data_IF_634472859674
#
_entry.id   IF_634472859674
#
_cell.length_a   1.000
_cell.length_b   1.000
_cell.length_c   1.000
_cell.angle_alpha   90.00
_cell.angle_beta   90.00
_cell.angle_gamma   90.00
#
_symmetry.space_group_name_H-M   'P 1'
#
loop_
_entity.id
_entity.type
_entity.pdbx_description
1 polymer ?
#
# COMPACT_ATOMS: atom_id res chain seq x y z
N UNK A 1 -33.67 -3.44 36.78
CA UNK A 1 -32.90 -4.00 37.62
C UNK A 1 -32.81 -5.39 37.01
N UNK A 2 -31.50 -5.90 37.04
CA UNK A 2 -31.76 -7.23 35.84
C UNK A 2 -30.94 -7.84 35.88
N UNK A 3 -31.35 -9.15 36.71
CA UNK A 3 -31.04 -10.67 36.25
C UNK A 3 -29.86 -11.38 37.53
N UNK A 4 -30.66 -12.19 38.17
CA UNK A 4 -29.65 -13.12 39.28
C UNK A 4 -29.69 -14.33 38.83
N UNK A 5 -28.59 -14.97 38.67
CA UNK A 5 -27.81 -16.42 38.64
C UNK A 5 -29.17 -17.53 38.90
N UNK A 6 -28.29 -18.81 37.52
CA UNK A 6 -27.92 -19.53 37.75
C UNK A 6 -29.04 -20.41 37.69
N UNK A 7 -28.62 -21.73 36.30
CA UNK A 7 -28.87 -23.18 35.97
C UNK A 7 -29.90 -23.38 35.31
N UNK A 8 -30.13 -23.66 34.12
CA UNK A 8 -30.15 -24.87 32.90
C UNK A 8 -30.53 -25.89 33.24
N UNK A 9 -31.10 -27.03 33.37
CA UNK A 9 -30.91 -28.18 33.65
C UNK A 9 -31.06 -28.54 32.09
N UNK A 10 -29.71 -29.59 31.89
CA UNK A 10 -29.61 -30.64 31.20
C UNK A 10 -29.58 -31.84 31.41
N UNK A 11 -30.49 -32.82 31.28
CA UNK A 11 -30.74 -34.09 30.80
C UNK A 11 -31.20 -34.62 32.76
N UNK A 12 -32.58 -34.65 33.03
CA UNK A 12 -32.91 -35.27 33.66
C UNK A 12 -33.95 -36.33 32.95
N UNK A 13 -33.77 -37.64 32.62
CA UNK A 13 -34.55 -38.79 32.47
C UNK A 13 -34.58 -39.22 33.31
N UNK A 14 -35.78 -39.93 34.11
CA UNK A 14 -36.50 -40.40 35.24
C UNK A 14 -35.89 -41.55 35.98
N UNK A 15 -36.15 -41.59 37.40
CA UNK A 15 -36.95 -42.25 38.69
C UNK A 15 -36.33 -43.63 38.49
N UNK A 16 -34.94 -44.24 38.84
CA UNK A 16 -34.64 -44.70 40.19
C UNK A 16 -33.31 -44.45 40.16
N UNK A 17 -32.79 -44.30 41.49
CA UNK A 17 -31.03 -44.32 41.98
C UNK A 17 -30.32 -45.33 40.97
N UNK A 18 -29.14 -44.92 40.64
CA UNK A 18 -27.75 -45.29 40.61
C UNK A 18 -26.80 -44.92 39.29
N UNK A 19 -25.96 -43.69 39.21
CA UNK A 19 -25.00 -43.61 38.70
C UNK A 19 -23.91 -44.22 39.03
N UNK A 20 -23.79 -45.25 37.91
CA UNK A 20 -22.82 -46.48 37.57
C UNK A 20 -21.46 -45.39 36.72
N UNK A 21 -20.68 -45.00 37.20
CA UNK A 21 -19.32 -44.38 36.79
C UNK A 21 -18.50 -45.36 36.08
N UNK A 22 -19.20 -45.39 34.46
CA UNK A 22 -17.70 -46.19 33.58
C UNK A 22 -16.68 -46.00 33.55
N UNK A 23 -15.47 -46.49 33.57
CA UNK A 23 -13.95 -46.11 33.89
C UNK A 23 -13.73 -45.79 32.28
N UNK A 24 -14.49 -45.65 31.29
CA UNK A 24 -14.35 -45.26 30.26
C UNK A 24 -14.06 -43.29 30.05
N UNK A 25 -14.81 -42.67 30.58
CA UNK A 25 -14.71 -41.51 30.05
C UNK A 25 -13.28 -40.71 30.53
N UNK A 26 -12.16 -41.01 31.12
CA UNK A 26 -11.20 -40.64 31.70
C UNK A 26 -10.23 -41.03 30.62
N UNK A 27 -10.56 -41.86 29.73
CA UNK A 27 -9.45 -42.26 28.12
C UNK A 27 -9.74 -40.93 27.02
N UNK A 28 -10.98 -40.63 27.01
CA UNK A 28 -11.57 -39.84 26.13
C UNK A 28 -11.29 -38.49 26.58
N UNK A 29 -10.97 -37.77 27.98
CA UNK A 29 -10.53 -36.43 28.60
C UNK A 29 -9.13 -36.11 28.12
N UNK A 30 -8.29 -37.54 28.13
CA UNK A 30 -6.96 -37.71 28.11
C UNK A 30 -6.32 -37.46 26.72
N UNK A 31 -7.27 -37.93 25.76
CA UNK A 31 -7.21 -37.81 24.23
C UNK A 31 -7.12 -36.31 24.08
N UNK A 32 -8.42 -35.41 24.13
CA UNK A 32 -7.98 -34.14 24.19
C UNK A 32 -7.18 -33.16 24.62
N UNK A 33 -5.93 -33.32 25.01
CA UNK A 33 -4.97 -32.44 26.02
C UNK A 33 -3.90 -32.62 24.98
N UNK A 34 -3.82 -33.70 23.71
CA UNK A 34 -2.83 -33.69 22.36
C UNK A 34 -3.12 -32.71 21.25
N UNK A 35 -3.81 -31.58 21.11
CA UNK A 35 -4.03 -30.37 20.02
C UNK A 35 -3.15 -29.01 20.45
N UNK A 36 -1.89 -28.70 20.64
CA UNK A 36 -1.40 -27.94 21.02
C UNK A 36 -0.71 -28.23 20.07
N UNK A 37 -0.73 -27.73 18.40
CA UNK A 37 0.47 -27.87 17.65
C UNK A 37 1.07 -26.73 17.67
N UNK A 38 2.11 -26.40 18.57
CA UNK A 38 3.16 -25.28 17.77
C UNK A 38 2.83 -24.77 16.77
N UNK A 39 2.64 -23.49 16.16
CA UNK A 39 2.04 -23.07 14.98
C UNK A 39 3.47 -22.67 14.37
N UNK A 40 3.85 -24.00 13.16
CA UNK A 40 4.87 -24.06 12.71
C UNK A 40 4.87 -23.29 11.65
N UNK A 41 5.47 -21.72 11.23
CA UNK A 41 5.53 -20.83 10.08
C UNK A 41 5.66 -21.56 8.91
N UNK A 42 6.39 -22.48 9.12
CA UNK A 42 6.50 -23.32 7.20
C UNK A 42 5.72 -24.53 7.23
N UNK A 43 4.52 -24.59 8.14
CA UNK A 43 3.34 -25.44 7.72
C UNK A 43 2.51 -24.70 7.51
N UNK A 44 2.26 -23.37 8.03
CA UNK A 44 1.49 -23.00 7.61
C UNK A 44 1.75 -22.33 6.49
N UNK A 45 2.78 -22.07 5.88
CA UNK A 45 3.03 -21.63 4.35
C UNK A 45 3.38 -22.96 3.54
N UNK A 46 2.65 -24.16 3.64
CA UNK A 46 1.95 -25.51 3.28
C UNK A 46 3.26 -25.73 2.76
N UNK A 47 4.80 -25.38 3.43
CA UNK A 47 5.93 -26.12 3.41
C UNK A 47 6.53 -27.10 4.11
N UNK A 48 5.73 -28.16 4.57
CA UNK A 48 5.19 -29.40 5.55
C UNK A 48 6.59 -30.58 5.13
N UNK A 49 6.21 -31.05 3.65
CA UNK A 49 7.85 -31.94 3.07
C UNK A 49 8.48 -31.65 2.28
N UNK A 50 8.54 -30.10 1.62
CA UNK A 50 8.88 -29.08 0.82
C UNK A 50 10.21 -27.90 1.41
N UNK A 51 11.30 -27.73 0.73
CA UNK A 51 12.10 -26.78 1.12
C UNK A 51 11.75 -25.34 0.16
N UNK A 52 11.69 -24.78 0.97
CA UNK A 52 11.26 -23.24 0.84
C UNK A 52 11.85 -21.90 1.39
N UNK A 53 11.66 -20.82 1.10
CA UNK A 53 11.82 -19.85 1.70
C UNK A 53 10.40 -18.46 2.23
N UNK A 54 10.33 -18.16 2.69
CA UNK A 54 9.32 -16.78 3.35
C UNK A 54 9.68 -16.08 4.18
N UNK A 55 9.49 -14.68 3.88
CA UNK A 55 9.00 -13.64 4.86
C UNK A 55 9.39 -13.76 6.00
N UNK A 56 10.80 -13.35 6.68
CA UNK A 56 10.50 -12.98 8.29
C UNK A 56 9.43 -12.55 8.75
N UNK A 57 8.68 -12.53 9.80
CA UNK A 57 7.46 -11.60 10.20
C UNK A 57 7.62 -10.46 10.75
N UNK A 58 8.90 -10.11 11.21
CA UNK A 58 8.89 -8.70 11.36
C UNK A 58 10.25 -8.10 10.98
N UNK A 59 11.34 -8.46 10.49
CA UNK A 59 12.70 -8.39 10.13
C UNK A 59 13.13 -8.66 8.55
N UNK A 60 12.57 -7.51 7.60
CA UNK A 60 13.20 -7.43 6.23
C UNK A 60 14.30 -8.12 6.06
N UNK A 61 15.23 -7.51 6.54
CA UNK A 61 16.69 -8.34 6.54
C UNK A 61 17.02 -9.45 6.65
N UNK A 62 15.69 -10.17 7.41
CA UNK A 62 15.43 -11.95 7.51
C UNK A 62 14.58 -12.19 6.60
N UNK A 63 15.14 -13.93 7.16
CA UNK A 63 13.91 -14.57 5.61
C UNK A 63 14.04 -16.01 6.59
N UNK A 64 12.77 -16.91 6.44
CA UNK A 64 13.07 -18.30 6.86
C UNK A 64 13.14 -18.99 6.02
N UNK A 65 13.88 -19.84 5.99
CA UNK A 65 14.54 -20.91 5.43
C UNK A 65 13.67 -22.54 6.08
N UNK A 66 12.94 -23.08 4.94
CA UNK A 66 12.00 -24.50 5.51
C UNK A 66 12.78 -25.06 4.56
N UNK A 67 13.46 -26.48 5.64
CA UNK A 67 14.31 -27.75 5.40
C UNK A 67 13.14 -28.50 5.91
N UNK A 68 12.86 -29.32 4.76
CA UNK A 68 11.55 -30.42 5.50
C UNK A 68 10.47 -30.15 6.90
N UNK A 69 9.94 -28.88 6.42
CA UNK A 69 9.07 -28.59 7.18
C UNK A 69 9.45 -27.45 8.53
N UNK A 70 11.12 -27.94 8.95
CA UNK A 70 11.92 -27.26 10.06
C UNK A 70 12.32 -25.45 9.31
N UNK A 71 11.32 -24.64 10.54
CA UNK A 71 12.30 -23.38 9.65
C UNK A 71 13.42 -22.72 10.47
N UNK A 72 14.32 -22.01 9.92
CA UNK A 72 15.66 -21.68 10.58
C UNK A 72 15.67 -20.48 10.10
N UNK A 73 15.72 -18.92 10.58
CA UNK A 73 15.71 -18.01 10.40
C UNK A 73 17.51 -17.30 9.85
N UNK A 74 17.86 -17.14 9.13
CA UNK A 74 18.50 -16.69 8.30
C UNK A 74 18.68 -14.80 7.62
N UNK A 75 19.77 -14.23 8.11
CA UNK A 75 20.16 -13.04 7.59
C UNK A 75 20.33 -12.74 6.28
N UNK A 76 19.48 -11.43 5.76
CA UNK A 76 20.12 -11.44 4.43
C UNK A 76 21.99 -10.80 4.59
N UNK A 77 22.53 -10.08 3.52
CA UNK A 77 23.94 -9.19 3.77
C UNK A 77 23.67 -8.03 3.79
N UNK A 78 23.83 -7.61 4.20
CA UNK A 78 23.92 -6.16 4.77
C UNK A 78 23.82 -5.01 3.45
N UNK A 79 22.38 -3.86 4.16
CA UNK A 79 21.99 -3.21 2.75
C UNK A 79 20.77 -4.03 1.86
N UNK A 80 20.70 -5.76 2.25
CA UNK A 80 20.13 -6.48 1.22
C UNK A 80 18.78 -6.77 1.95
N UNK A 81 17.19 -6.18 1.85
CA UNK A 81 16.10 -7.21 2.10
C UNK A 81 15.89 -8.45 1.36
N UNK A 82 14.67 -9.54 2.35
CA UNK A 82 14.53 -10.82 1.07
C UNK A 82 13.00 -10.54 0.71
N UNK A 83 13.43 -10.28 -0.94
CA UNK A 83 12.16 -10.02 -2.17
C UNK A 83 11.38 -11.35 -1.52
N UNK A 84 9.81 -11.44 -1.26
CA UNK A 84 9.14 -12.54 -1.45
C UNK A 84 9.08 -12.83 -3.09
N UNK A 85 8.72 -11.78 -3.72
CA UNK A 85 8.04 -12.38 -5.00
C UNK A 85 9.70 -13.11 -6.04
N UNK A 86 10.81 -12.56 -5.48
CA UNK A 86 12.00 -13.17 -6.24
C UNK A 86 12.68 -14.38 -5.37
N UNK A 87 12.01 -14.82 -3.97
CA UNK A 87 12.91 -15.46 -2.94
C UNK A 87 14.00 -15.14 -2.92
N UNK A 88 14.43 -14.40 -2.79
CA UNK A 88 16.13 -14.24 -2.64
C UNK A 88 16.23 -12.65 -1.78
N UNK A 89 17.42 -12.07 -1.42
CA UNK A 89 17.94 -11.24 -1.15
C UNK A 89 17.96 -10.37 -1.99
N UNK A 90 17.56 -8.85 -2.09
CA UNK A 90 17.73 -7.92 -2.73
C UNK A 90 18.05 -6.27 -2.38
N UNK A 91 18.81 -5.71 -2.73
CA UNK A 91 19.54 -4.22 -2.17
C UNK A 91 18.42 -3.62 -3.19
N UNK A 92 17.34 -4.06 -3.68
CA UNK A 92 16.61 -2.84 -4.64
C UNK A 92 15.11 -3.40 -3.57
N UNK A 93 14.55 -4.34 -3.44
CA UNK A 93 13.43 -4.51 -2.56
C UNK A 93 13.50 -3.64 -1.32
N UNK A 94 12.77 -2.63 -1.14
CA UNK A 94 11.82 -1.58 0.10
C UNK A 94 10.94 -2.44 1.21
N UNK A 95 11.01 -2.95 1.88
CA UNK A 95 10.20 -3.56 2.50
C UNK A 95 9.60 -2.91 3.30
N UNK A 96 8.18 -3.06 4.24
CA UNK A 96 8.09 -1.86 5.04
C UNK A 96 7.86 -3.01 6.31
N UNK A 97 8.51 -2.71 7.62
CA UNK A 97 8.75 -3.66 8.90
C UNK A 97 7.35 -3.63 9.28
N UNK A 98 7.17 -4.87 9.81
CA UNK A 98 5.71 -5.27 10.30
C UNK A 98 5.88 -4.16 11.64
N UNK A 99 4.91 -3.72 11.95
CA UNK A 99 5.01 -2.60 13.22
C UNK A 99 3.44 -3.33 13.59
N UNK A 100 3.03 -4.32 13.16
CA UNK A 100 1.96 -4.90 13.80
C UNK A 100 2.03 -5.03 15.38
N UNK A 101 0.89 -4.91 16.44
CA UNK A 101 1.18 -5.78 17.63
C UNK A 101 1.06 -7.27 17.94
N UNK A 102 1.34 -7.97 18.76
CA UNK A 102 1.28 -9.20 18.40
C UNK A 102 -0.26 -10.06 18.72
N UNK A 103 -1.18 -8.82 19.03
CA UNK A 103 -2.24 -9.18 20.07
C UNK A 103 -3.29 -8.18 19.24
N UNK A 104 -4.79 -8.30 19.15
CA UNK A 104 -5.49 -7.71 18.52
C UNK A 104 -6.00 -7.58 17.06
N UNK A 105 -6.85 -6.21 17.16
CA UNK A 105 -7.18 -5.75 15.30
C UNK A 105 -6.97 -4.04 15.58
N UNK A 106 -5.81 -4.20 14.79
CA UNK A 106 -5.51 -2.62 14.68
C UNK A 106 -5.44 -2.11 13.22
N UNK A 107 -5.82 -0.89 12.86
CA UNK A 107 -5.51 -0.24 11.64
C UNK A 107 -4.57 0.94 11.65
N UNK A 108 -3.53 1.19 10.82
CA UNK A 108 -2.54 1.68 11.19
C UNK A 108 -1.88 2.32 9.87
N UNK A 109 -1.78 3.61 9.75
CA UNK A 109 -1.47 4.14 8.36
C UNK A 109 -0.41 3.82 8.05
N UNK A 110 -0.14 3.85 6.36
CA UNK A 110 1.40 3.62 5.86
C UNK A 110 2.19 4.95 5.73
N UNK A 111 3.31 4.99 6.28
CA UNK A 111 4.03 6.35 6.04
C UNK A 111 4.17 6.67 4.53
N UNK A 112 3.99 7.90 4.26
CA UNK A 112 4.41 8.36 3.10
C UNK A 112 3.04 7.95 2.19
N UNK A 113 2.69 7.66 2.25
CA UNK A 113 1.00 7.20 1.71
C UNK A 113 -0.63 7.16 2.57
N UNK A 114 -1.14 8.60 1.80
CA UNK A 114 -2.29 8.87 2.34
C UNK A 114 -3.58 7.94 1.81
N UNK A 115 -3.42 6.85 1.20
CA UNK A 115 -4.45 5.80 1.12
C UNK A 115 -4.12 4.41 1.29
N UNK A 116 -2.92 3.95 1.53
CA UNK A 116 -2.59 2.64 2.01
C UNK A 116 -2.73 3.04 3.66
N UNK A 117 -3.08 1.73 3.93
CA UNK A 117 -2.99 1.32 5.44
C UNK A 117 -3.13 0.11 5.76
N UNK A 118 -2.09 -0.56 7.21
CA UNK A 118 -2.66 -1.83 7.29
C UNK A 118 -3.06 -2.45 8.33
N UNK A 119 -3.96 -3.44 7.97
CA UNK A 119 -5.18 -3.81 9.31
C UNK A 119 -4.10 -5.01 9.65
N UNK A 120 -4.17 -4.86 10.73
CA UNK A 120 -3.26 -5.66 11.86
C UNK A 120 -4.08 -6.82 12.86
N UNK A 121 -3.93 -8.32 12.51
CA UNK A 121 -5.08 -9.17 13.29
C UNK A 121 -4.02 -10.07 13.59
N UNK A 122 -3.63 -10.10 14.88
CA UNK A 122 -2.74 -11.07 16.05
C UNK A 122 -1.58 -11.36 15.76
N UNK A 123 -0.83 -9.77 15.36
CA UNK A 123 0.34 -9.72 14.51
C UNK A 123 0.85 -9.53 13.31
N UNK A 124 -0.15 -10.49 12.58
CA UNK A 124 -0.05 -10.21 11.00
C UNK A 124 -0.50 -9.02 10.36
N UNK A 125 -0.07 -8.68 9.26
CA UNK A 125 -0.13 -7.62 8.69
C UNK A 125 -0.69 -7.73 7.51
N UNK A 126 -2.06 -6.84 6.95
CA UNK A 126 -2.32 -7.12 5.99
C UNK A 126 -2.41 -6.18 4.84
N UNK A 127 -2.15 -5.85 4.10
CA UNK A 127 -1.74 -4.32 3.24
C UNK A 127 -3.12 -3.89 3.14
N UNK A 128 -3.69 -3.05 2.78
CA UNK A 128 -4.81 -2.20 2.54
C UNK A 128 -4.83 -0.96 1.67
N UNK A 129 -5.55 -0.88 1.38
CA UNK A 129 -5.58 0.41 0.22
C UNK A 129 -7.21 1.18 0.26
N UNK A 130 -7.56 2.38 0.60
CA UNK A 130 -8.44 2.99 0.52
C UNK A 130 -9.17 2.90 -1.23
N UNK A 131 -10.21 2.70 -1.37
CA UNK A 131 -10.58 3.24 -2.50
C UNK A 131 -10.49 4.73 -3.40
N UNK A 132 -10.41 4.57 -5.02
CA UNK A 132 -10.26 5.43 -5.63
C UNK A 132 -11.06 7.17 -4.86
N UNK A 133 -10.28 8.59 -4.64
CA UNK A 133 -10.69 9.74 -4.10
C UNK A 133 -10.79 9.62 -2.77
N UNK A 134 -10.54 8.51 -1.60
CA UNK A 134 -10.70 8.54 -0.40
C UNK A 134 -9.42 8.24 0.35
N UNK A 135 -8.94 8.93 1.52
CA UNK A 135 -7.03 8.84 2.15
C UNK A 135 -7.78 8.35 3.15
N UNK A 136 -6.73 7.16 4.23
CA UNK A 136 -6.74 6.67 5.59
C UNK A 136 -7.05 7.71 6.23
N UNK A 137 -7.77 7.96 7.41
CA UNK A 137 -7.58 8.86 8.08
C UNK A 137 -7.42 8.27 9.52
N UNK A 138 -6.15 8.47 10.21
CA UNK A 138 -5.47 7.84 11.16
C UNK A 138 -6.29 8.34 12.77
N UNK A 139 -7.40 9.21 12.76
CA UNK A 139 -8.11 9.59 13.61
C UNK A 139 -9.58 9.30 13.64
N UNK A 140 -10.17 8.79 12.86
CA UNK A 140 -11.14 7.63 12.76
C UNK A 140 -11.41 5.96 11.91
N UNK A 141 -9.61 6.18 12.04
CA UNK A 141 -9.51 4.86 11.45
C UNK A 141 -10.27 4.07 10.50
N UNK A 142 -10.57 5.20 9.15
CA UNK A 142 -11.31 4.74 8.36
C UNK A 142 -11.16 5.71 7.08
N UNK A 143 -11.04 5.10 6.18
CA UNK A 143 -11.31 5.72 4.51
C UNK A 143 -12.28 6.87 4.72
N UNK A 144 -11.31 8.15 4.18
CA UNK A 144 -12.35 9.89 4.45
C UNK A 144 -12.59 10.43 3.21
N UNK A 145 -13.07 10.99 2.62
CA UNK A 145 -12.47 11.76 1.36
C UNK A 145 -11.15 12.25 1.08
N UNK A 146 -10.78 12.43 0.18
CA UNK A 146 -8.88 12.83 0.26
C UNK A 146 -9.12 14.44 1.00
N UNK A 147 -9.98 15.32 0.23
CA UNK A 147 -9.97 16.46 0.62
C UNK A 147 -10.28 16.70 2.12
N UNK A 148 -11.08 15.86 2.89
CA UNK A 148 -11.29 16.44 4.63
C UNK A 148 -10.35 15.58 5.61
N UNK A 149 -9.55 14.92 4.34
CA UNK A 149 -8.01 13.84 5.35
C UNK A 149 -6.86 15.11 5.21
N UNK A 150 -7.19 15.87 4.08
CA UNK A 150 -5.56 16.75 4.30
C UNK A 150 -3.87 15.87 4.25
N UNK A 151 -4.36 14.60 3.60
CA UNK A 151 -3.07 14.10 4.26
C UNK A 151 -2.20 14.28 2.65
N UNK A 152 -1.05 14.39 2.92
CA UNK A 152 0.02 14.98 2.05
C UNK A 152 0.54 13.79 1.69
N UNK A 153 1.07 13.30 -0.09
CA UNK A 153 1.87 11.75 0.06
C UNK A 153 2.91 12.22 -0.15
N UNK A 154 3.98 11.10 0.24
CA UNK A 154 5.42 11.43 -0.02
C UNK A 154 5.82 11.49 -1.57
N UNK A 155 6.22 12.97 -2.13
CA UNK A 155 6.48 12.48 -3.62
C UNK A 155 7.71 12.78 -3.58
N UNK A 156 9.30 12.34 -2.52
CA UNK A 156 10.20 12.29 -2.92
C UNK A 156 10.98 10.98 -3.22
N UNK A 157 11.44 11.03 -4.45
CA UNK A 157 11.79 9.89 -5.43
C UNK A 157 13.63 9.51 -4.80
N UNK A 158 13.59 8.14 -4.15
CA UNK A 158 14.66 7.84 -3.99
C UNK A 158 15.97 7.90 -5.20
N UNK A 159 15.69 7.68 -6.29
CA UNK A 159 16.48 7.61 -7.56
C UNK A 159 17.26 9.42 -8.39
N UNK A 160 16.17 10.43 -7.34
CA UNK A 160 16.36 11.60 -8.08
C UNK A 160 17.11 12.33 -6.93
N UNK A 161 18.74 12.85 -7.06
CA UNK A 161 19.31 13.36 -6.31
C UNK A 161 18.70 14.85 -5.45
N UNK A 162 19.00 15.01 -4.03
CA UNK A 162 18.37 16.10 -3.68
C UNK A 162 18.91 17.45 -3.85
N UNK A 163 18.56 18.46 -3.91
CA UNK A 163 16.93 18.90 -3.43
C UNK A 163 15.97 18.55 -4.28
N UNK A 164 14.93 18.27 -3.47
CA UNK A 164 14.00 17.88 -4.51
C UNK A 164 12.73 19.11 -3.62
N UNK A 165 11.49 19.40 -4.46
CA UNK A 165 11.10 20.21 -3.77
C UNK A 165 9.18 19.45 -4.28
N UNK A 166 8.42 19.93 -3.83
CA UNK A 166 7.13 19.55 -4.06
C UNK A 166 5.89 20.33 -3.13
N UNK A 167 4.42 20.93 -4.08
CA UNK A 167 3.74 21.70 -3.24
C UNK A 167 2.94 21.16 -2.26
N UNK A 168 2.21 21.26 -1.45
CA UNK A 168 1.07 21.08 -0.74
C UNK A 168 -0.01 20.90 -1.51
N UNK A 169 -0.60 20.11 -1.92
CA UNK A 169 -1.53 19.53 -2.74
C UNK A 169 -2.87 20.80 -2.62
N UNK A 170 -3.00 20.83 -1.09
CA UNK A 170 -4.40 21.62 -0.57
C UNK A 170 -3.81 22.94 0.08
N UNK A 171 -2.69 23.36 -0.05
CA UNK A 171 -2.54 24.73 0.34
C UNK A 171 -1.28 25.18 -0.41
N UNK A 172 -1.02 26.06 -1.51
CA UNK A 172 0.30 26.15 -2.45
C UNK A 172 0.96 27.19 -1.76
N UNK A 173 1.02 27.70 -0.62
CA UNK A 173 1.73 28.29 0.65
C UNK A 173 2.72 27.49 1.36
N UNK A 174 1.83 26.09 1.50
CA UNK A 174 2.67 25.27 2.01
C UNK A 174 3.97 24.38 0.59
N UNK A 175 4.93 24.45 0.73
CA UNK A 175 5.92 22.85 0.18
C UNK A 175 6.39 22.28 0.90
N UNK A 176 7.19 21.26 0.70
CA UNK A 176 8.19 20.48 1.29
C UNK A 176 9.66 20.35 0.55
N UNK A 177 10.89 19.85 1.32
CA UNK A 177 12.00 20.17 0.45
C UNK A 177 12.05 18.42 1.03
N UNK A 178 12.76 17.46 0.32
CA UNK A 178 12.93 16.37 0.53
C UNK A 178 14.62 16.02 1.04
N UNK A 179 14.68 15.76 2.91
CA UNK A 179 15.72 15.61 3.01
C UNK A 179 16.62 14.48 2.79
N UNK A 180 18.08 13.96 3.42
CA UNK A 180 18.59 12.85 2.75
C UNK A 180 18.11 11.72 2.81
N UNK A 181 17.04 11.55 3.37
CA UNK A 181 16.28 9.93 3.33
C UNK A 181 15.31 10.12 2.59
N UNK A 182 14.88 11.05 2.22
CA UNK A 182 13.67 10.85 1.19
C UNK A 182 12.93 10.89 2.07
N UNK A 183 11.97 11.64 3.13
CA UNK A 183 11.17 12.38 3.36
C UNK A 183 10.95 13.48 3.75
N UNK A 184 9.67 13.86 3.45
CA UNK A 184 9.39 15.85 3.26
C UNK A 184 9.49 16.58 4.38
N UNK A 185 10.41 17.46 4.14
CA UNK A 185 10.29 18.58 5.44
C UNK A 185 9.15 19.73 5.31
N UNK A 186 8.57 20.27 5.90
CA UNK A 186 7.48 21.26 5.54
C UNK A 186 7.83 22.19 5.75
N UNK A 187 7.68 23.60 4.89
CA UNK A 187 8.00 24.70 4.68
C UNK A 187 6.95 25.63 4.02
N UNK A 188 6.64 26.71 4.69
CA UNK A 188 5.57 27.62 4.60
C UNK A 188 6.61 28.88 4.20
N UNK A 189 5.63 29.06 3.16
CA UNK A 189 6.33 31.11 1.94
C UNK A 189 5.87 31.78 3.15
N UNK A 190 6.42 33.40 2.45
CA UNK A 190 6.22 34.29 3.29
C UNK A 190 4.80 35.05 2.96
N UNK A 191 3.88 35.62 3.72
CA UNK A 191 2.71 35.87 3.28
C UNK A 191 2.38 36.53 1.94
N UNK A 192 1.95 36.59 1.02
CA UNK A 192 1.49 36.92 -0.07
C UNK A 192 2.03 36.34 -1.22
N UNK A 193 3.19 34.96 -1.16
CA UNK A 193 3.42 34.56 -1.69
C UNK A 193 3.48 33.07 -1.90
N UNK A 194 3.04 32.45 -3.12
CA UNK A 194 3.03 30.85 -3.14
C UNK A 194 4.30 30.42 -3.92
N UNK A 195 4.16 29.08 -3.67
CA UNK A 195 5.13 28.06 -4.22
C UNK A 195 5.33 27.78 -5.25
N UNK A 196 6.29 28.17 -6.41
CA UNK A 196 6.39 28.19 -7.82
C UNK A 196 7.28 26.50 -8.17
N UNK A 197 6.65 25.63 -8.57
CA UNK A 197 7.75 24.31 -8.45
C UNK A 197 8.47 24.23 -9.96
N UNK A 198 8.44 25.20 -11.26
CA UNK A 198 8.89 25.92 -12.20
C UNK A 198 9.81 26.49 -11.63
N UNK A 199 10.49 26.93 -10.69
CA UNK A 199 11.22 27.74 -10.70
C UNK A 199 11.93 27.36 -9.06
N UNK A 200 11.21 26.53 -8.33
CA UNK A 200 11.42 26.21 -7.18
C UNK A 200 11.78 27.49 -5.99
N UNK A 201 10.75 28.21 -6.21
CA UNK A 201 11.06 29.42 -5.10
C UNK A 201 9.56 30.15 -4.89
N UNK A 202 9.29 30.84 -3.94
CA UNK A 202 7.95 31.23 -3.06
C UNK A 202 8.35 32.84 -4.23
N UNK A 203 6.99 32.88 -5.51
CA UNK A 203 6.46 33.64 -6.01
C UNK A 203 5.51 34.49 -5.36
N UNK A 204 5.50 35.89 -6.02
CA UNK A 204 4.16 37.15 -5.08
C UNK A 204 2.79 36.05 -6.06
N UNK A 205 2.06 35.79 -4.77
CA UNK A 205 0.92 35.07 -5.88
C UNK A 205 -0.17 35.05 -4.46
N UNK A 206 -1.32 35.22 -4.54
CA UNK A 206 -2.39 34.78 -4.14
C UNK A 206 -3.47 33.75 -4.30
N UNK A 207 -3.53 32.72 -5.07
CA UNK A 207 -4.17 31.90 -5.46
C UNK A 207 -3.68 30.87 -6.06
N UNK A 208 -3.84 29.68 -5.24
CA UNK A 208 -3.52 28.51 -5.95
C UNK A 208 -3.65 27.86 -7.42
N UNK A 209 -2.47 27.57 -7.96
CA UNK A 209 -2.65 27.18 -9.88
C UNK A 209 -4.18 25.67 -9.34
N UNK A 210 -4.56 26.25 -9.86
CA UNK A 210 -5.40 25.06 -10.16
C UNK A 210 -5.24 24.37 -11.72
N UNK A 211 -5.32 22.77 -11.51
CA UNK A 211 -4.06 22.23 -12.02
C UNK A 211 -5.34 21.29 -12.57
N UNK A 212 -5.29 22.69 -13.55
CA UNK A 212 -6.61 21.73 -15.04
C UNK A 212 -6.25 20.78 -15.48
N UNK A 213 -6.04 19.40 -15.21
CA UNK A 213 -5.67 18.42 -15.62
C UNK A 213 -6.48 18.85 -17.88
N UNK A 214 -5.52 18.90 -18.76
CA UNK A 214 -6.24 19.42 -19.20
C UNK A 214 -6.62 17.54 -20.41
N UNK A 215 -7.79 17.20 -19.95
CA UNK A 215 -8.16 16.65 -20.53
C UNK A 215 -8.77 16.83 -22.20
N UNK A 216 -7.08 17.08 -22.97
CA UNK A 216 -7.64 17.76 -24.39
C UNK A 216 -8.46 16.23 -25.14
N UNK A 217 -9.60 16.99 -25.00
CA UNK A 217 -10.82 16.72 -26.11
C UNK A 217 -10.80 17.11 -27.24
N UNK A 218 -10.34 16.22 -27.99
CA UNK A 218 -10.60 16.16 -29.14
C UNK A 218 -11.94 16.80 -29.86
N UNK A 219 -11.26 17.95 -30.19
CA UNK A 219 -12.75 18.82 -31.04
C UNK A 219 -12.28 18.60 -32.08
N UNK A 220 -13.09 17.60 -32.04
CA UNK A 220 -13.22 16.66 -34.19
C UNK A 220 -13.96 17.94 -34.75
N UNK A 221 -13.03 18.78 -35.37
CA UNK A 221 -13.40 20.23 -36.17
C UNK A 221 -13.63 19.19 -37.84
N UNK A 222 -15.01 19.10 -38.32
CA UNK A 222 -15.11 18.93 -39.34
C UNK A 222 -15.19 19.92 -40.11
N UNK A 223 -14.57 20.58 -40.58
CA UNK A 223 -14.44 22.21 -41.25
C UNK A 223 -14.96 21.37 -43.19
N UNK A 224 -16.30 21.45 -43.44
CA UNK A 224 -17.20 21.53 -44.74
C UNK A 224 -15.87 22.56 -45.60
N UNK A 225 -14.92 22.21 -46.81
CA UNK A 225 -14.73 23.01 -47.36
C UNK A 225 -15.52 22.77 -48.85
N UNK A 226 -16.33 24.12 -49.32
CA UNK A 226 -16.81 23.86 -50.27
C UNK A 226 -16.27 24.60 -51.40
N UNK A 227 -16.13 24.09 -52.74
CA UNK A 227 -15.76 24.67 -53.93
C UNK A 227 -15.41 26.00 -54.27
N UNK A 228 -14.63 25.96 -55.23
CA UNK A 228 -14.72 27.13 -56.09
C UNK A 228 -13.40 26.78 -57.07
N UNK A 229 -13.67 26.02 -58.39
CA UNK A 229 -12.85 26.06 -59.84
C UNK A 229 -12.58 27.77 -60.17
N UNK A 230 -11.39 27.58 -60.69
CA UNK A 230 -10.75 28.87 -61.57
C UNK A 230 -9.47 28.29 -62.54
N UNK A 231 -9.92 28.25 -63.60
CA UNK A 231 -9.10 28.04 -64.50
C UNK A 231 -8.17 28.87 -65.05
N UNK A 232 -6.52 29.45 -65.19
CA UNK A 232 -6.18 29.93 -66.25
C UNK A 232 -5.23 29.61 -66.73
N UNK A 233 -5.18 29.58 -68.10
CA UNK A 233 -4.29 29.23 -69.34
C UNK A 233 -2.95 30.11 -68.84
N UNK A 234 -1.69 30.05 -69.67
CA UNK A 234 -1.60 29.82 -70.17
C UNK A 234 0.68 30.37 -70.30
N UNK A 235 1.36 29.45 -70.50
CA UNK A 235 2.41 29.44 -71.96
C UNK A 235 3.49 28.79 -72.06
N UNK A 236 3.58 28.58 -73.13
CA UNK A 236 5.22 27.34 -73.51
C UNK A 236 6.78 28.18 -73.23
N UNK A 237 7.23 27.42 -73.38
CA UNK A 237 8.72 27.26 -74.14
C UNK A 237 9.95 26.21 -73.80
N UNK A 238 9.76 25.13 -74.80
CA UNK A 238 11.09 24.79 -75.15
C UNK A 238 12.41 24.75 -74.19
N UNK A 239 13.71 23.66 -74.66
CA UNK A 239 14.20 22.46 -75.11
C UNK A 239 15.31 22.27 -74.45
N UNK A 240 15.63 21.00 -74.86
CA UNK A 240 17.12 20.24 -75.44
C UNK A 240 17.48 19.26 -74.67
N UNK A 241 17.59 18.02 -74.91
CA UNK A 241 18.59 17.07 -74.72
C UNK A 241 20.10 17.29 -75.05
N UNK A 242 20.96 16.36 -75.05
CA UNK A 242 20.90 14.66 -75.06
C UNK A 242 22.51 13.96 -74.32
N UNK A 243 22.07 13.10 -73.57
CA UNK A 243 22.94 11.73 -73.60
C UNK A 243 24.23 12.02 -72.77
N UNK A 244 25.11 10.59 -72.58
CA UNK A 244 25.01 9.33 -73.14
C UNK A 244 24.20 8.49 -71.98
#
# INVERSE_FOLDING_TARGET
MVYSKLCAPAYCLNYDQTCIFSELAIFVALAALVGTVLANVCTDAGLTTTDGFIPHPTNCSMYISCYGGQPFEVACPVGYNFNPELLKCDSKYVCVENTCPPTGIVYQPVEGSCTDYTLCIGGAAYPQQCEAGLSFDPATLKCIPAEEAQCVDNECDPAIPPPQFFVNPFDCTIFFICDENFLPVEFQCANGTIFDTAVNDCVLGDTCPTTETTTTTAVDTTTTTGDTTTTEETTTTEEVTPTP
#
